data_IF_488845463674
#
_entry.id   IF_488845463674
#
_cell.length_a   1.000
_cell.length_b   1.000
_cell.length_c   1.000
_cell.angle_alpha   90.00
_cell.angle_beta   90.00
_cell.angle_gamma   90.00
#
_symmetry.space_group_name_H-M   'P 1'
#
loop_
_entity.id
_entity.type
_entity.pdbx_description
1 polymer ?
#
# COMPACT_ATOMS: atom_id res chain seq x y z
N UNK A 1 18.48 -21.83 -50.99
CA UNK A 1 17.99 -20.37 -51.25
C UNK A 1 17.89 -19.22 -50.25
N UNK A 2 18.31 -18.57 -49.69
CA UNK A 2 18.09 -17.90 -48.23
C UNK A 2 17.95 -16.81 -48.60
N UNK A 3 16.63 -16.03 -48.43
CA UNK A 3 16.14 -14.57 -48.51
C UNK A 3 15.85 -13.97 -47.15
N UNK A 4 16.60 -13.29 -46.20
CA UNK A 4 15.87 -12.54 -45.11
C UNK A 4 16.02 -11.38 -46.21
N UNK A 5 14.40 -10.38 -45.81
CA UNK A 5 14.57 -8.82 -46.51
C UNK A 5 14.93 -8.19 -45.30
N UNK A 6 15.67 -7.21 -45.50
CA UNK A 6 16.18 -6.12 -44.24
C UNK A 6 15.09 -4.91 -44.57
N UNK A 7 14.62 -4.76 -43.50
CA UNK A 7 13.77 -3.53 -43.09
C UNK A 7 14.56 -2.98 -41.71
N UNK A 8 15.92 -2.08 -41.78
CA UNK A 8 16.52 -0.80 -41.00
C UNK A 8 15.75 0.10 -40.81
N UNK A 9 15.76 0.58 -40.02
CA UNK A 9 15.72 2.25 -39.24
C UNK A 9 14.33 2.57 -39.76
N UNK A 10 13.64 3.25 -38.55
CA UNK A 10 13.49 4.64 -38.48
C UNK A 10 13.60 5.27 -37.14
N UNK A 11 14.55 6.38 -36.66
CA UNK A 11 14.27 7.28 -35.78
C UNK A 11 13.07 7.12 -34.54
N UNK A 12 13.57 7.48 -33.31
CA UNK A 12 13.51 8.39 -32.48
C UNK A 12 12.40 9.62 -32.12
N UNK A 13 11.50 9.70 -31.65
CA UNK A 13 10.55 10.93 -31.18
C UNK A 13 11.46 10.72 -29.60
N UNK A 14 12.04 11.66 -28.83
CA UNK A 14 12.06 11.89 -27.59
C UNK A 14 11.61 13.37 -27.26
N UNK A 15 10.29 12.99 -27.07
CA UNK A 15 10.26 15.01 -26.64
C UNK A 15 9.71 14.23 -25.00
N UNK A 16 11.02 15.69 -24.92
CA UNK A 16 10.93 15.78 -23.50
C UNK A 16 10.40 16.91 -23.21
N UNK A 17 8.98 16.89 -22.39
CA UNK A 17 8.24 17.88 -22.01
C UNK A 17 8.35 18.33 -20.43
N UNK A 18 9.43 18.75 -19.66
CA UNK A 18 9.73 18.97 -18.57
C UNK A 18 8.83 19.84 -18.18
N UNK A 19 8.03 19.03 -17.46
CA UNK A 19 7.03 19.33 -16.40
C UNK A 19 7.36 19.42 -14.95
N UNK A 20 7.83 20.78 -14.82
CA UNK A 20 8.12 20.76 -13.29
C UNK A 20 6.82 21.32 -12.24
N UNK A 21 6.68 19.77 -12.27
CA UNK A 21 5.55 19.73 -10.81
C UNK A 21 6.17 20.18 -9.61
N UNK A 22 5.80 21.71 -9.19
CA UNK A 22 6.25 21.93 -7.82
C UNK A 22 4.75 21.67 -6.84
N UNK A 23 4.55 20.18 -6.97
CA UNK A 23 3.86 20.41 -6.22
C UNK A 23 3.96 20.31 -4.55
N UNK A 24 3.29 21.53 -3.82
CA UNK A 24 3.18 22.07 -2.89
C UNK A 24 3.68 21.08 -1.62
N UNK A 25 4.78 21.46 -1.26
CA UNK A 25 5.64 21.17 0.12
C UNK A 25 4.02 21.16 1.57
N UNK A 26 2.88 20.81 1.54
CA UNK A 26 2.03 19.95 2.18
C UNK A 26 2.70 19.87 3.13
N UNK A 27 2.48 20.46 4.31
CA UNK A 27 3.53 20.03 5.71
C UNK A 27 3.02 19.01 5.95
N UNK A 28 4.12 17.72 5.95
CA UNK A 28 3.97 16.51 6.58
C UNK A 28 4.18 16.72 7.94
N UNK A 29 2.92 16.53 8.77
CA UNK A 29 2.96 16.18 10.01
C UNK A 29 3.84 14.73 10.55
N UNK A 30 4.56 14.99 10.62
CA UNK A 30 5.35 12.81 10.83
C UNK A 30 4.88 12.77 11.81
N UNK A 31 3.67 12.50 11.83
CA UNK A 31 2.97 11.50 13.10
C UNK A 31 4.51 10.05 13.14
N UNK A 32 5.14 10.47 14.53
CA UNK A 32 5.93 9.56 14.96
C UNK A 32 4.86 8.83 15.65
N UNK A 33 4.69 6.96 14.74
CA UNK A 33 3.89 6.54 15.48
C UNK A 33 5.07 5.33 16.46
N UNK A 34 4.23 4.97 17.15
CA UNK A 34 5.06 3.52 18.21
C UNK A 34 5.48 2.49 17.20
N UNK A 35 6.74 2.63 17.29
CA UNK A 35 7.49 1.19 16.26
C UNK A 35 6.81 0.17 15.89
N UNK A 36 6.22 -0.47 16.47
CA UNK A 36 5.17 -1.27 15.75
C UNK A 36 4.13 -0.93 14.70
N UNK A 37 3.64 0.05 15.02
CA UNK A 37 2.57 0.75 14.04
C UNK A 37 3.22 1.22 13.00
N UNK A 38 4.42 2.17 13.06
CA UNK A 38 5.41 2.62 12.03
C UNK A 38 5.75 1.00 11.30
N UNK A 39 6.03 0.05 11.38
CA UNK A 39 6.54 -0.94 10.81
C UNK A 39 5.55 -1.52 9.78
N UNK A 40 3.96 -1.56 10.58
CA UNK A 40 3.18 -2.22 10.03
C UNK A 40 2.63 -1.06 8.44
N UNK A 41 2.93 0.25 8.75
CA UNK A 41 2.65 1.56 8.34
C UNK A 41 3.50 1.30 7.02
N UNK A 42 4.62 1.63 7.15
CA UNK A 42 5.64 1.30 6.41
C UNK A 42 5.96 0.11 5.26
N UNK A 43 5.20 -0.88 5.50
CA UNK A 43 4.35 -1.59 4.14
C UNK A 43 3.04 -1.51 3.73
N UNK A 44 2.02 -0.96 4.49
CA UNK A 44 0.94 -0.43 3.95
C UNK A 44 0.94 0.90 3.20
N UNK A 45 1.74 1.59 3.62
CA UNK A 45 2.06 2.85 2.35
C UNK A 45 2.63 2.89 1.45
N UNK A 46 4.12 1.98 1.47
CA UNK A 46 3.77 2.01 -0.13
C UNK A 46 3.43 0.78 -0.84
N UNK A 47 2.72 0.32 -0.18
CA UNK A 47 1.64 -0.42 -1.31
C UNK A 47 0.24 0.66 -1.60
N UNK A 48 -0.52 1.03 -0.92
CA UNK A 48 -1.36 2.25 -0.68
C UNK A 48 -1.13 3.36 -1.58
N UNK A 49 0.05 3.73 -1.47
CA UNK A 49 0.63 5.19 -2.33
C UNK A 49 0.99 4.83 -3.66
N UNK A 50 1.32 3.31 -3.96
CA UNK A 50 1.34 3.20 -5.44
C UNK A 50 0.37 3.28 -6.13
N UNK A 51 0.36 3.54 -7.75
CA UNK A 51 -1.05 4.09 -8.87
C UNK A 51 -1.69 3.17 -8.90
N UNK A 52 -3.31 3.12 -8.62
CA UNK A 52 -3.77 2.02 -8.72
C UNK A 52 -3.67 1.56 -10.45
N UNK A 53 -3.69 -0.06 -9.85
CA UNK A 53 -3.40 -0.67 -11.62
C UNK A 53 -2.74 -2.37 -10.90
N UNK A 54 -2.40 -3.18 -12.10
CA UNK A 54 -2.22 -4.27 -11.88
C UNK A 54 -0.51 -4.48 -11.12
N UNK A 55 -0.33 -3.69 -11.15
CA UNK A 55 0.94 -3.61 -10.17
C UNK A 55 0.83 -3.72 -8.80
N UNK A 56 0.47 -2.53 -8.45
CA UNK A 56 -0.61 -2.41 -6.93
C UNK A 56 -0.98 -3.56 -6.31
N UNK A 57 -2.38 -4.29 -7.52
CA UNK A 57 -2.72 -5.79 -7.48
C UNK A 57 -1.36 -6.45 -7.03
N UNK A 58 -0.33 -6.31 -7.49
CA UNK A 58 0.54 -7.84 -7.83
C UNK A 58 1.25 -7.18 -5.90
N UNK A 59 1.87 -6.02 -5.58
CA UNK A 59 2.61 -5.56 -4.35
C UNK A 59 1.45 -6.02 -3.40
N UNK A 60 0.14 -5.79 -3.58
CA UNK A 60 -0.52 -6.02 -2.34
C UNK A 60 -0.42 -7.55 -1.70
N UNK A 61 -0.64 -8.48 -2.78
CA UNK A 61 -0.64 -9.63 -2.71
C UNK A 61 0.63 -9.86 -1.87
N UNK A 62 1.70 -9.65 -2.70
CA UNK A 62 3.25 -10.15 -2.22
C UNK A 62 3.57 -9.64 -0.79
N UNK A 63 2.83 -8.34 -0.47
CA UNK A 63 2.59 -8.13 0.84
C UNK A 63 1.99 -8.61 1.65
N UNK A 64 0.64 -9.13 1.50
CA UNK A 64 -0.21 -9.58 2.58
C UNK A 64 0.00 -10.26 3.67
N UNK A 65 0.53 -11.75 3.66
CA UNK A 65 1.58 -11.85 4.53
C UNK A 65 2.06 -11.36 5.76
N UNK A 66 2.87 -10.19 4.97
CA UNK A 66 4.04 -9.55 6.00
C UNK A 66 3.18 -8.62 6.47
N UNK A 67 1.62 -7.81 5.86
CA UNK A 67 1.09 -7.04 6.67
C UNK A 67 0.61 -7.76 8.11
N UNK A 68 -0.03 -9.38 7.52
CA UNK A 68 -0.63 -9.59 8.40
C UNK A 68 -0.13 -10.29 9.94
N UNK A 69 0.94 -10.53 9.13
CA UNK A 69 2.91 -10.64 10.39
C UNK A 69 2.33 -9.48 11.34
N UNK A 70 2.59 -8.57 10.83
CA UNK A 70 3.20 -7.06 11.26
C UNK A 70 1.89 -6.32 12.30
N UNK A 71 0.74 -6.78 11.63
CA UNK A 71 -0.76 -6.55 12.79
C UNK A 71 -0.73 -7.16 13.71
N UNK A 72 -0.36 -8.38 13.66
CA UNK A 72 -0.68 -9.19 14.96
C UNK A 72 0.65 -8.67 15.94
N UNK A 73 1.92 -8.24 15.26
CA UNK A 73 2.84 -7.81 16.39
C UNK A 73 2.48 -6.44 17.00
N UNK A 74 1.23 -5.57 16.90
CA UNK A 74 1.13 -4.30 17.28
C UNK A 74 0.79 -4.88 19.14
N UNK A 75 1.27 -4.00 19.75
CA UNK A 75 1.00 -4.06 21.28
C UNK A 75 0.91 -3.07 21.47
N UNK A 76 1.52 -1.42 20.88
CA UNK A 76 1.02 -0.36 21.08
C UNK A 76 -0.88 0.02 21.13
N UNK A 77 -1.21 -0.16 20.16
CA UNK A 77 -2.75 -0.22 20.47
C UNK A 77 -3.54 -1.50 19.97
N UNK A 78 -4.61 -1.09 20.18
CA UNK A 78 -5.96 -2.50 19.81
C UNK A 78 -6.13 -2.30 18.61
N UNK A 79 -4.97 -3.54 17.95
CA UNK A 79 -5.37 -3.79 16.59
C UNK A 79 -6.35 -4.82 16.43
N UNK A 80 -7.08 -5.55 17.10
CA UNK A 80 -8.07 -6.14 16.44
C UNK A 80 -8.88 -6.39 15.07
N UNK A 81 -9.29 -4.41 14.89
CA UNK A 81 -9.83 -4.85 13.67
C UNK A 81 -9.41 -4.74 12.56
N UNK A 82 -7.88 -4.10 12.75
CA UNK A 82 -6.68 -4.59 11.08
C UNK A 82 -5.87 -5.56 11.09
N UNK A 83 -6.04 -6.90 12.63
CA UNK A 83 -5.39 -7.86 12.08
C UNK A 83 -7.02 -8.93 11.53
N UNK A 84 -8.28 -8.44 12.07
CA UNK A 84 -9.42 -8.89 10.95
C UNK A 84 -9.97 -8.15 9.91
N UNK A 85 -9.09 -7.41 9.30
CA UNK A 85 -9.78 -7.09 7.70
C UNK A 85 -8.48 -7.44 6.59
N UNK A 86 -7.35 -8.03 7.22
CA UNK A 86 -6.28 -8.64 6.69
C UNK A 86 -6.62 -10.01 5.54
N UNK A 87 -7.25 -11.13 6.29
CA UNK A 87 -8.12 -12.43 5.81
C UNK A 87 -8.52 -11.90 4.18
N UNK A 88 -9.19 -10.67 4.55
CA UNK A 88 -10.19 -10.69 3.36
C UNK A 88 -9.46 -10.57 1.72
N UNK A 89 -7.99 -9.67 2.07
CA UNK A 89 -7.16 -9.03 1.21
C UNK A 89 -6.69 -10.29 0.66
N UNK A 90 -5.97 -11.95 1.87
CA UNK A 90 -5.38 -12.53 1.66
C UNK A 90 -6.21 -13.22 0.65
N UNK A 91 -7.30 -13.55 0.76
CA UNK A 91 -8.56 -14.30 0.39
C UNK A 91 -8.74 -13.81 -1.14
N UNK A 92 -8.69 -12.45 -1.55
CA UNK A 92 -9.04 -12.05 -2.66
C UNK A 92 -7.85 -12.04 -3.59
N UNK A 93 -6.26 -12.16 -2.75
CA UNK A 93 -4.98 -12.92 -4.08
C UNK A 93 -5.12 -14.15 -4.67
N UNK A 94 -5.68 -15.09 -3.59
CA UNK A 94 -5.40 -16.28 -3.56
C UNK A 94 -6.54 -16.79 -4.75
N UNK A 95 -7.78 -16.11 -4.88
CA UNK A 95 -8.71 -16.58 -6.13
C UNK A 95 -8.71 -15.85 -7.25
N UNK A 96 -9.40 -14.71 -7.76
CA UNK A 96 -8.79 -13.67 -9.06
C UNK A 96 -8.76 -12.91 -9.12
N UNK A 97 -8.22 -12.50 -8.01
CA UNK A 97 -7.57 -10.84 -7.95
C UNK A 97 -8.21 -9.84 -8.35
N UNK A 98 -9.69 -10.51 -8.48
CA UNK A 98 -10.78 -9.01 -8.73
C UNK A 98 -11.26 -8.87 -7.04
N UNK A 99 -10.92 -7.83 -6.92
CA UNK A 99 -11.72 -6.67 -5.53
C UNK A 99 -10.35 -7.08 -4.47
N UNK A 100 -9.12 -6.78 -5.30
CA UNK A 100 -8.02 -6.95 -4.28
C UNK A 100 -7.46 -5.26 -4.02
N UNK A 101 -7.99 -4.64 -4.88
CA UNK A 101 -7.92 -2.76 -4.39
C UNK A 101 -8.86 -2.63 -3.63
N UNK A 102 -9.95 -3.06 -3.66
CA UNK A 102 -10.94 -2.93 -2.54
C UNK A 102 -10.97 -3.04 -1.21
N UNK A 103 -10.26 -4.76 -1.10
CA UNK A 103 -9.68 -5.17 0.11
C UNK A 103 -8.39 -4.59 1.20
N UNK A 104 -7.47 -3.71 -0.48
CA UNK A 104 -6.95 -2.67 0.20
C UNK A 104 -7.61 -2.30 0.92
N UNK A 105 -7.73 -1.26 0.48
CA UNK A 105 -8.85 -0.02 0.70
C UNK A 105 -9.46 -0.53 2.60
N UNK A 106 -9.86 -1.30 2.17
CA UNK A 106 -10.18 -2.23 3.94
C UNK A 106 -9.34 -2.10 4.66
N UNK A 107 -8.48 -2.50 4.75
CA UNK A 107 -7.37 -2.16 5.30
C UNK A 107 -6.79 -1.56 5.54
N UNK A 108 -6.62 -0.06 4.61
CA UNK A 108 -6.34 1.20 4.21
C UNK A 108 -7.14 2.09 5.82
N UNK A 109 -8.09 1.74 5.54
CA UNK A 109 -9.46 2.34 6.40
C UNK A 109 -9.29 1.83 8.02
N UNK A 110 -8.93 0.20 8.30
CA UNK A 110 -9.03 -0.44 9.41
C UNK A 110 -7.89 0.14 10.30
N UNK A 111 -6.53 0.72 9.32
CA UNK A 111 -5.15 1.35 9.91
C UNK A 111 -5.54 2.56 10.42
N UNK A 112 -6.25 3.40 9.47
CA UNK A 112 -6.99 4.76 9.57
C UNK A 112 -7.66 4.75 10.65
N UNK A 113 -8.69 3.97 11.21
CA UNK A 113 -9.33 3.77 12.72
C UNK A 113 -8.69 3.02 13.74
N UNK A 114 -7.41 2.57 13.79
CA UNK A 114 -6.59 2.19 14.64
C UNK A 114 -5.50 3.27 15.52
N UNK A 115 -5.18 4.41 14.40
CA UNK A 115 -4.29 5.40 14.27
C UNK A 115 -5.22 6.47 14.70
N UNK A 116 -6.48 6.94 14.61
CA UNK A 116 -7.07 7.89 14.70
C UNK A 116 -8.01 7.87 16.34
N UNK A 117 -8.18 6.61 16.84
CA UNK A 117 -8.31 6.36 18.36
C UNK A 117 -8.47 7.10 19.00
N UNK A 118 -8.50 8.70 19.70
CA UNK A 118 -8.38 8.86 20.65
C UNK A 118 -7.83 8.18 21.75
N UNK A 119 -7.11 8.01 22.53
CA UNK A 119 -6.79 7.43 23.85
C UNK A 119 -7.61 7.71 24.80
N UNK A 120 -8.36 6.36 24.94
CA UNK A 120 -9.71 6.44 26.01
C UNK A 120 -9.14 7.29 27.57
N UNK A 121 -9.26 8.49 28.16
CA UNK A 121 -8.84 8.66 29.17
C UNK A 121 -9.16 7.58 30.42
N UNK A 122 -7.88 6.80 30.47
CA UNK A 122 -7.90 5.79 32.15
C UNK A 122 -8.69 6.28 33.05
N UNK A 123 -9.86 6.14 33.23
CA UNK A 123 -10.56 6.14 34.50
C UNK A 123 -9.76 5.87 35.89
N UNK A 124 -8.77 6.43 36.25
CA UNK A 124 -8.37 6.06 37.77
C UNK A 124 -9.40 5.37 38.67
N UNK A 125 -8.75 4.77 39.74
CA UNK A 125 -9.64 4.11 40.13
C UNK A 125 -9.36 4.49 41.70
#
# INVERSE_FOLDING_TARGET
>A
MIKPNNAKLVFAVMVIIGGVATADEHGHVHHHFAKDIDAFHAVLASVWHARPGPERTQDACAKAGEMARLASEIRSLNATQLVASIPALIAKCESDKGGVDAALYDVHEAFHRLIDAKPRPVKAK
#
